data_IF_486151475226
#
_entry.id   IF_486151475226
#
_cell.length_a   1.000
_cell.length_b   1.000
_cell.length_c   1.000
_cell.angle_alpha   90.00
_cell.angle_beta   90.00
_cell.angle_gamma   90.00
#
_symmetry.space_group_name_H-M   'P 1'
#
loop_
_entity.id
_entity.type
_entity.pdbx_description
1 polymer ?
#
# COMPACT_ATOMS: atom_id res chain seq x y z
N UNK A 1 -24.29 26.68 6.45
CA UNK A 1 -24.85 25.29 5.93
C UNK A 1 -23.84 24.71 6.17
N UNK A 2 -24.17 23.26 6.39
CA UNK A 2 -23.46 21.99 7.57
C UNK A 2 -22.16 21.61 6.85
N UNK A 3 -21.29 21.57 7.10
CA UNK A 3 -19.97 21.09 6.75
C UNK A 3 -20.34 19.24 6.02
N UNK A 4 -19.93 19.37 4.40
CA UNK A 4 -20.30 18.04 3.85
C UNK A 4 -18.62 17.63 4.15
N UNK A 5 -17.86 16.82 5.06
CA UNK A 5 -16.83 16.30 5.57
C UNK A 5 -17.08 14.95 5.73
N UNK A 6 -17.99 14.17 5.42
CA UNK A 6 -18.45 12.63 5.32
C UNK A 6 -17.25 11.85 4.38
N UNK A 7 -16.26 10.69 4.91
CA UNK A 7 -15.95 9.96 4.29
C UNK A 7 -16.34 8.91 4.03
N UNK A 8 -16.45 7.90 3.13
CA UNK A 8 -16.61 7.13 2.37
C UNK A 8 -15.99 5.81 2.64
N UNK A 9 -16.93 4.77 2.93
CA UNK A 9 -16.68 3.48 3.75
C UNK A 9 -17.16 2.89 2.97
N UNK A 10 -16.36 1.00 2.64
CA UNK A 10 -16.94 0.00 1.86
C UNK A 10 -16.60 -0.62 2.57
N UNK A 11 -17.20 -2.00 3.35
CA UNK A 11 -17.25 -2.78 4.24
C UNK A 11 -17.97 -4.12 3.47
N UNK A 12 -17.22 -5.66 3.77
CA UNK A 12 -17.59 -6.58 3.89
C UNK A 12 -17.77 -7.29 5.21
N UNK A 13 -18.81 -7.80 5.69
CA UNK A 13 -18.60 -8.25 7.27
C UNK A 13 -17.77 -7.80 8.07
N UNK A 14 -18.62 -6.64 8.42
CA UNK A 14 -17.83 -5.60 9.18
C UNK A 14 -16.04 -5.24 9.07
N UNK A 15 -15.62 -5.35 7.83
CA UNK A 15 -13.99 -5.08 7.61
C UNK A 15 -13.82 -4.16 6.43
N UNK A 16 -13.31 -3.38 6.43
CA UNK A 16 -13.09 -2.53 5.21
C UNK A 16 -12.57 -3.65 4.06
N UNK A 17 -13.13 -3.30 2.91
CA UNK A 17 -13.18 -3.83 1.66
C UNK A 17 -13.62 -3.24 0.59
N UNK A 18 -12.97 -3.34 -0.79
CA UNK A 18 -13.31 -3.26 -2.00
C UNK A 18 -12.15 -3.59 -3.22
N UNK A 19 -12.72 -3.99 -4.41
CA UNK A 19 -11.92 -4.67 -4.99
C UNK A 19 -11.71 -3.79 -6.46
N UNK A 20 -12.97 -3.01 -6.47
CA UNK A 20 -12.54 -2.13 -7.87
C UNK A 20 -12.29 -0.80 -7.48
N UNK A 21 -11.96 -0.09 -6.01
CA UNK A 21 -11.58 0.91 -5.43
C UNK A 21 -11.39 1.10 -4.31
N UNK A 22 -10.82 2.49 -3.55
CA UNK A 22 -10.68 2.49 -2.07
C UNK A 22 -11.88 2.21 -1.46
N UNK A 23 -11.39 1.20 -0.32
CA UNK A 23 -12.48 1.00 1.01
C UNK A 23 -13.08 2.23 1.40
N UNK A 24 -11.47 3.18 1.89
CA UNK A 24 -11.67 4.45 2.08
C UNK A 24 -11.81 5.42 1.07
N UNK A 25 -12.80 6.73 1.70
CA UNK A 25 -12.18 7.96 0.58
C UNK A 25 -12.79 8.77 1.87
N UNK A 26 -11.48 9.62 1.87
CA UNK A 26 -11.69 10.13 2.74
C UNK A 26 -11.76 12.13 2.60
N UNK A 27 -12.99 12.71 3.36
CA UNK A 27 -13.01 14.13 2.91
C UNK A 27 -12.05 14.92 2.18
N UNK A 28 -10.97 14.83 3.18
CA UNK A 28 -9.81 15.64 2.25
C UNK A 28 -9.40 15.51 1.29
N UNK A 29 -9.37 14.01 0.74
CA UNK A 29 -8.94 13.41 -0.51
C UNK A 29 -8.06 12.29 -0.50
N UNK A 30 -7.88 11.59 0.59
CA UNK A 30 -6.62 10.39 0.78
C UNK A 30 -7.97 9.54 0.53
N UNK A 31 -7.25 8.34 -0.08
CA UNK A 31 -7.99 7.15 -0.25
C UNK A 31 -7.19 5.63 0.00
N UNK A 32 -8.07 5.13 0.69
CA UNK A 32 -7.18 3.53 1.16
C UNK A 32 -7.94 2.50 0.50
N UNK A 33 -6.95 1.56 0.17
CA UNK A 33 -7.64 0.46 -0.52
C UNK A 33 -7.34 -0.55 0.34
N UNK A 34 -8.65 -1.36 0.70
CA UNK A 34 -8.63 -2.74 1.68
C UNK A 34 -8.93 -3.66 0.94
N UNK A 35 -8.34 -4.89 1.27
CA UNK A 35 -9.29 -6.09 1.04
C UNK A 35 -8.87 -7.24 2.37
N UNK A 36 -10.82 -7.29 2.71
CA UNK A 36 -10.54 -8.28 4.16
C UNK A 36 -9.80 -7.59 5.16
N UNK A 37 -10.51 -6.27 5.16
CA UNK A 37 -9.43 -5.35 6.34
C UNK A 37 -8.37 -4.93 6.79
N UNK A 38 -7.34 -5.45 5.21
CA UNK A 38 -5.92 -5.69 5.19
C UNK A 38 -6.06 -4.74 4.25
N UNK A 39 -4.85 -3.12 4.19
CA UNK A 39 -4.73 -2.79 3.24
C UNK A 39 -3.88 -3.45 1.94
N UNK A 40 -4.28 -3.19 1.10
CA UNK A 40 -3.93 -4.52 -0.37
C UNK A 40 -4.35 -3.81 -1.59
N UNK A 41 -3.28 -3.47 -2.51
CA UNK A 41 -3.67 -3.00 -4.04
C UNK A 41 -2.52 -3.65 -5.04
N UNK A 42 -2.86 -4.20 -5.74
CA UNK A 42 -1.93 -5.30 -6.90
C UNK A 42 -1.47 -4.08 -7.69
N UNK A 43 -1.90 -3.13 -8.32
CA UNK A 43 -1.68 -2.40 -9.53
C UNK A 43 -1.58 -0.82 -9.03
N UNK A 44 -1.31 -0.80 -7.85
CA UNK A 44 -1.12 0.96 -7.85
C UNK A 44 -0.68 0.72 -5.59
N UNK A 45 -0.84 2.24 -5.47
CA UNK A 45 -0.35 2.57 -3.98
C UNK A 45 -1.79 1.98 -3.23
N UNK A 46 -1.42 1.27 -1.78
CA UNK A 46 -2.58 1.29 -1.52
C UNK A 46 -3.14 2.15 -0.30
N UNK A 47 -2.22 3.10 -0.05
CA UNK A 47 -2.67 4.71 0.34
C UNK A 47 -2.13 5.66 -0.41
N UNK A 48 -3.38 6.84 -0.85
CA UNK A 48 -3.14 7.57 -1.78
C UNK A 48 -3.34 9.09 -0.74
N UNK A 49 -2.48 10.17 -0.59
CA UNK A 49 -2.94 11.23 0.42
C UNK A 49 -2.68 11.61 -1.13
N UNK A 50 -3.88 13.04 0.07
CA UNK A 50 -4.02 14.00 -1.09
C UNK A 50 -2.66 15.13 -1.45
N UNK A 51 -1.79 15.00 -0.53
CA UNK A 51 -0.37 15.96 -0.25
C UNK A 51 0.25 15.25 -1.58
N UNK A 52 -0.05 14.26 -1.85
CA UNK A 52 0.53 13.34 -3.12
C UNK A 52 1.53 11.89 -2.83
N UNK A 53 1.51 12.31 -1.49
CA UNK A 53 2.51 11.18 -0.84
C UNK A 53 1.71 9.67 -1.18
N UNK A 54 2.29 8.30 -1.19
CA UNK A 54 2.35 7.14 -1.41
C UNK A 54 2.63 5.97 -0.96
N UNK A 55 1.94 4.93 -0.49
CA UNK A 55 2.51 4.24 0.30
C UNK A 55 1.43 2.59 -0.41
N UNK A 56 2.97 1.77 -0.87
CA UNK A 56 2.03 0.53 -1.20
C UNK A 56 2.16 -0.65 -0.26
N UNK A 57 1.03 -1.45 -0.58
CA UNK A 57 0.91 -2.63 0.68
C UNK A 57 0.21 -3.85 -0.14
N UNK A 58 0.39 -5.05 0.42
CA UNK A 58 -0.14 -6.37 -0.13
C UNK A 58 -0.29 -7.22 0.79
N UNK A 59 -1.69 -7.40 0.69
CA UNK A 59 -2.00 -8.51 2.04
C UNK A 59 -1.18 -7.81 3.27
N UNK A 60 -1.76 -6.57 3.58
CA UNK A 60 -1.50 -5.93 4.54
C UNK A 60 0.42 -5.65 4.98
N UNK A 61 1.28 -6.35 4.01
CA UNK A 61 2.45 -6.32 4.29
C UNK A 61 2.94 -4.57 3.60
N UNK A 62 3.72 -4.00 3.59
CA UNK A 62 4.41 -3.22 2.90
C UNK A 62 4.99 -3.47 2.37
N UNK A 63 5.52 -3.62 0.81
CA UNK A 63 5.56 -4.30 -0.51
C UNK A 63 5.70 -3.68 -1.88
N UNK A 64 6.47 -3.30 -2.54
CA UNK A 64 6.75 -3.16 -3.87
C UNK A 64 8.00 -3.55 -4.33
N UNK A 65 7.74 -4.14 -5.58
CA UNK A 65 8.89 -4.77 -6.30
C UNK A 65 9.11 -4.02 -7.55
N UNK A 66 8.34 -3.30 -8.24
CA UNK A 66 8.67 -2.44 -9.25
C UNK A 66 9.33 -1.03 -8.43
N UNK A 67 9.44 -0.71 -7.54
CA UNK A 67 10.12 0.59 -7.21
C UNK A 67 9.72 0.85 -5.75
N UNK A 68 9.58 1.78 -4.82
CA UNK A 68 9.73 1.88 -3.65
C UNK A 68 8.35 2.14 -3.41
N UNK A 69 8.35 1.50 -2.29
CA UNK A 69 7.05 1.07 -1.70
C UNK A 69 6.67 2.93 -0.49
N UNK A 70 7.27 3.64 -0.36
CA UNK A 70 6.88 4.84 -0.04
C UNK A 70 7.10 5.89 -1.23
N UNK A 71 6.79 6.65 -1.35
CA UNK A 71 7.21 7.82 -1.93
C UNK A 71 6.18 8.92 -1.31
N UNK A 72 7.62 10.05 -0.57
CA UNK A 72 7.09 11.11 0.03
C UNK A 72 6.97 12.25 -1.17
N UNK A 73 6.31 13.47 -0.57
CA UNK A 73 6.08 14.60 -1.63
C UNK A 73 7.31 15.34 -1.65
N UNK A 74 8.46 15.83 -0.76
CA UNK A 74 9.91 16.02 -0.77
C UNK A 74 10.97 15.36 -1.35
N UNK A 75 10.36 13.52 -2.13
CA UNK A 75 11.12 12.95 -2.91
C UNK A 75 12.27 11.57 -2.03
N UNK A 76 11.67 11.77 -0.73
CA UNK A 76 12.24 10.50 0.29
C UNK A 76 11.66 9.46 -0.23
N UNK A 77 11.95 8.63 -0.33
CA UNK A 77 12.07 7.08 -0.94
C UNK A 77 12.32 6.35 0.11
N UNK A 78 11.26 4.69 0.36
CA UNK A 78 12.11 3.61 1.01
C UNK A 78 11.19 2.56 0.37
N UNK A 79 12.19 1.50 0.13
CA UNK A 79 12.19 0.13 -0.66
C UNK A 79 11.58 -0.62 0.32
N UNK A 80 10.71 -1.63 0.06
CA UNK A 80 9.63 -2.66 1.38
C UNK A 80 9.48 -4.08 0.44
N UNK A 81 10.42 -5.10 0.72
CA UNK A 81 9.34 -6.60 0.58
C UNK A 81 9.43 -7.05 1.49
N UNK A 82 7.76 -7.48 1.87
CA UNK A 82 6.97 -8.22 2.94
C UNK A 82 7.34 -7.80 4.18
N UNK A 83 7.28 -6.14 4.43
CA UNK A 83 7.47 -5.39 5.81
C UNK A 83 8.87 -5.19 5.98
N UNK A 84 9.79 -6.33 5.19
CA UNK A 84 11.50 -5.66 5.56
C UNK A 84 11.92 -4.89 4.54
N UNK A 85 12.34 -3.40 5.32
CA UNK A 85 12.97 -2.34 4.67
C UNK A 85 14.45 -3.06 4.01
N UNK A 86 14.93 -2.27 3.09
CA UNK A 86 15.78 -3.10 2.31
C UNK A 86 16.12 -1.84 1.51
N UNK A 87 17.80 -1.57 1.41
CA UNK A 87 18.01 -0.98 0.79
C UNK A 87 18.42 -0.78 -0.34
N UNK A 88 17.96 0.12 -1.19
CA UNK A 88 17.61 -0.23 -2.85
C UNK A 88 19.01 -0.18 -3.61
N UNK A 89 19.25 -1.18 -4.04
CA UNK A 89 20.66 -0.83 -5.23
C UNK A 89 20.21 -1.58 -6.56
N UNK A 90 20.20 -0.77 -7.77
CA UNK A 90 19.85 -1.23 -9.05
C UNK A 90 20.44 -2.58 -9.43
N UNK A 91 21.96 -2.87 -9.00
CA UNK A 91 22.41 -4.16 -9.36
C UNK A 91 22.18 -5.46 -8.51
N UNK A 92 21.32 -5.18 -7.49
CA UNK A 92 20.78 -6.74 -6.48
C UNK A 92 19.73 -6.92 -6.61
N UNK A 93 18.53 -5.80 -6.52
CA UNK A 93 17.26 -5.40 -6.83
C UNK A 93 16.55 -7.21 -7.38
N UNK A 94 16.79 -7.14 -8.13
CA UNK A 94 16.02 -8.56 -8.88
C UNK A 94 16.23 -9.58 -7.83
N UNK A 95 17.63 -9.83 -7.47
CA UNK A 95 17.89 -10.76 -6.19
C UNK A 95 17.22 -11.26 -5.54
N UNK A 96 17.08 -9.79 -4.71
CA UNK A 96 16.36 -9.56 -3.28
C UNK A 96 14.97 -9.95 -3.59
N UNK A 97 14.39 -9.50 -4.88
CA UNK A 97 12.91 -9.96 -5.12
C UNK A 97 12.66 -11.38 -4.98
N UNK A 98 13.23 -11.91 -5.87
CA UNK A 98 13.28 -13.52 -5.49
C UNK A 98 13.69 -13.96 -4.25
N UNK A 99 14.50 -13.91 -3.69
CA UNK A 99 15.00 -13.94 -2.03
C UNK A 99 13.38 -13.89 -1.41
N UNK A 100 12.84 -13.01 -1.50
CA UNK A 100 11.67 -12.62 -0.96
C UNK A 100 10.52 -13.05 -0.98
N UNK A 101 10.30 -13.99 -2.05
CA UNK A 101 9.16 -15.38 -2.64
C UNK A 101 9.75 -16.29 -2.07
N UNK A 102 10.85 -16.74 -2.33
CA UNK A 102 11.61 -17.90 -1.09
C UNK A 102 11.27 -17.92 0.12
N UNK A 103 11.57 -16.39 0.88
CA UNK A 103 11.07 -16.66 2.22
C UNK A 103 10.31 -16.97 2.84
N UNK A 104 8.86 -16.34 2.02
CA UNK A 104 7.49 -16.31 2.09
C UNK A 104 7.15 -17.41 1.71
N UNK A 105 7.15 -18.63 1.09
CA UNK A 105 7.14 -19.80 0.93
C UNK A 105 7.11 -20.39 1.87
N UNK A 106 8.36 -19.99 2.87
CA UNK A 106 8.67 -21.12 3.97
C UNK A 106 8.21 -20.62 5.53
N UNK A 107 7.68 -19.35 5.06
CA UNK A 107 7.06 -18.99 6.52
C UNK A 107 5.54 -19.29 6.87
N UNK A 108 5.20 -19.63 5.99
CA UNK A 108 3.57 -20.41 5.95
C UNK A 108 3.50 -21.80 6.11
#
# INVERSE_FOLDING_TARGET
MEYVNSAKEWCINNQLHREDGPAVEEANGDKFWYLYGKLHRKNGPAVEYKNGAKEWYLNGKRHREDGPAIEQINGIKAWYLNNYEIEYDPETWDQKVEESHIENIMSE
#
